data_IF_294486038877
#
_entry.id   IF_294486038877
#
_cell.length_a   1.000
_cell.length_b   1.000
_cell.length_c   1.000
_cell.angle_alpha   90.00
_cell.angle_beta   90.00
_cell.angle_gamma   90.00
#
_symmetry.space_group_name_H-M   'P 1'
#
loop_
_entity.id
_entity.type
_entity.pdbx_description
1 polymer ?
#
# COMPACT_ATOMS: atom_id res chain seq x y z
N UNK A 1 42.16 -49.32 7.04
CA UNK A 1 42.68 -48.51 6.21
C UNK A 1 41.21 -47.96 5.30
N UNK A 2 40.90 -49.16 4.90
CA UNK A 2 39.95 -48.43 3.95
C UNK A 2 38.59 -48.41 4.07
N UNK A 3 38.23 -48.75 5.41
CA UNK A 3 36.96 -48.41 5.90
C UNK A 3 37.40 -47.03 6.21
N UNK A 4 37.85 -46.49 6.68
CA UNK A 4 38.24 -45.20 7.31
C UNK A 4 38.11 -44.41 6.54
N UNK A 5 38.92 -44.46 5.29
CA UNK A 5 38.79 -43.14 3.76
C UNK A 5 37.29 -43.11 3.24
N UNK A 6 36.57 -44.62 3.41
CA UNK A 6 35.41 -44.69 2.69
C UNK A 6 34.57 -43.73 3.76
N UNK A 7 34.72 -44.17 5.64
CA UNK A 7 33.93 -43.29 6.06
C UNK A 7 33.94 -41.78 5.69
N UNK A 8 35.16 -41.35 6.05
CA UNK A 8 35.39 -39.70 5.77
C UNK A 8 35.18 -39.40 4.30
N UNK A 9 35.03 -40.02 2.86
CA UNK A 9 34.58 -39.70 2.26
C UNK A 9 33.14 -39.16 1.67
N UNK A 10 32.43 -40.37 2.67
CA UNK A 10 30.96 -40.17 3.25
C UNK A 10 30.71 -39.21 3.86
N UNK A 11 31.23 -39.06 4.93
CA UNK A 11 31.26 -37.48 5.76
C UNK A 11 31.52 -36.02 5.04
N UNK A 12 32.14 -36.29 3.82
CA UNK A 12 32.66 -35.18 3.21
C UNK A 12 31.70 -34.39 2.02
N UNK A 13 31.16 -36.28 1.48
CA UNK A 13 29.86 -36.36 0.36
C UNK A 13 28.25 -35.27 1.20
N UNK A 14 28.12 -36.02 1.97
CA UNK A 14 27.03 -36.08 3.44
C UNK A 14 26.90 -34.38 3.26
N UNK A 15 28.14 -33.93 3.89
CA UNK A 15 28.34 -32.61 4.64
C UNK A 15 28.16 -31.45 3.15
N UNK A 16 28.96 -31.39 2.35
CA UNK A 16 29.21 -31.33 1.50
C UNK A 16 27.43 -30.99 0.66
N UNK A 17 27.28 -31.99 0.22
CA UNK A 17 25.96 -31.70 -0.33
C UNK A 17 24.85 -31.42 1.08
N UNK A 18 24.75 -30.98 2.42
CA UNK A 18 23.97 -30.48 2.85
C UNK A 18 24.15 -29.18 2.63
N UNK A 19 25.34 -28.67 2.89
CA UNK A 19 25.77 -27.48 2.81
C UNK A 19 24.92 -26.49 1.37
N UNK A 20 25.10 -27.11 0.59
CA UNK A 20 24.69 -26.91 -0.95
C UNK A 20 23.46 -26.67 -0.99
N UNK A 21 22.37 -27.59 -0.50
CA UNK A 21 21.25 -27.64 -0.49
C UNK A 21 20.81 -26.18 0.81
N UNK A 22 21.35 -26.11 1.97
CA UNK A 22 21.51 -24.83 2.87
C UNK A 22 21.83 -23.70 2.25
N UNK A 23 22.82 -23.27 1.08
CA UNK A 23 23.06 -22.27 0.23
C UNK A 23 22.16 -21.74 -0.39
N UNK A 24 21.51 -22.81 -1.19
CA UNK A 24 20.66 -22.81 -2.29
C UNK A 24 19.31 -22.57 -1.53
N UNK A 25 18.72 -23.20 -0.68
CA UNK A 25 17.47 -23.24 0.01
C UNK A 25 17.55 -21.80 1.17
N UNK A 26 18.19 -21.47 1.96
CA UNK A 26 18.68 -19.84 2.62
C UNK A 26 17.79 -18.89 1.73
N UNK A 27 18.69 -18.53 0.11
CA UNK A 27 18.09 -17.28 -0.68
C UNK A 27 16.50 -17.07 -0.64
N UNK A 28 16.36 -18.03 -1.17
CA UNK A 28 14.79 -18.95 -1.40
C UNK A 28 14.37 -18.72 -0.82
N UNK A 29 13.95 -19.16 0.61
CA UNK A 29 13.59 -18.73 1.77
C UNK A 29 13.33 -17.68 2.57
N UNK A 30 14.69 -16.68 2.50
CA UNK A 30 14.34 -15.33 2.23
C UNK A 30 13.59 -14.68 1.39
N UNK A 31 13.92 -14.97 0.32
CA UNK A 31 13.01 -14.34 -0.93
C UNK A 31 10.91 -14.57 -0.83
N UNK A 32 10.95 -15.64 -0.29
CA UNK A 32 9.73 -16.23 -0.26
C UNK A 32 8.46 -15.93 1.16
N UNK A 33 10.25 -15.67 1.75
CA UNK A 33 9.32 -14.84 3.98
C UNK A 33 9.61 -13.16 3.63
N UNK A 34 8.84 -12.60 3.36
CA UNK A 34 9.30 -11.17 3.18
C UNK A 34 9.11 -11.17 4.59
N UNK A 35 10.34 -10.16 4.88
CA UNK A 35 10.07 -9.73 6.35
C UNK A 35 9.32 -8.53 6.89
N UNK A 36 8.05 -8.57 7.61
CA UNK A 36 7.52 -7.74 8.28
C UNK A 36 7.47 -7.14 8.26
N UNK A 37 7.72 -5.56 7.37
CA UNK A 37 7.95 -4.45 8.32
C UNK A 37 7.10 -3.82 9.41
N UNK A 38 7.85 -3.74 10.20
CA UNK A 38 6.75 -3.28 11.11
C UNK A 38 5.86 -1.96 10.56
N UNK A 39 4.70 -1.72 10.22
CA UNK A 39 3.81 -0.77 9.61
C UNK A 39 3.77 -0.06 11.06
N UNK A 40 4.69 1.16 10.78
CA UNK A 40 4.37 2.24 11.89
C UNK A 40 3.11 2.54 12.03
N UNK A 41 2.68 1.98 13.54
CA UNK A 41 1.48 2.94 13.68
C UNK A 41 1.19 4.11 13.86
N UNK A 42 0.82 4.92 12.12
CA UNK A 42 0.98 6.26 12.08
C UNK A 42 -1.18 6.60 12.01
N UNK A 43 -1.11 7.14 13.49
CA UNK A 43 -2.50 7.25 13.84
C UNK A 43 -3.10 8.78 12.76
N UNK A 44 -1.88 9.98 12.51
CA UNK A 44 -2.51 10.86 11.90
C UNK A 44 -1.22 11.35 10.90
N UNK A 45 -1.55 12.10 9.89
CA UNK A 45 -0.30 12.19 8.99
C UNK A 45 -0.23 13.95 8.41
N UNK A 46 0.26 14.73 8.15
CA UNK A 46 0.41 16.37 7.53
C UNK A 46 0.50 16.26 6.18
N UNK A 47 -0.84 16.19 5.89
CA UNK A 47 -0.76 16.02 4.30
C UNK A 47 -0.61 17.49 3.60
N UNK A 48 -0.12 18.61 4.16
CA UNK A 48 0.39 19.82 3.91
C UNK A 48 -0.64 21.07 3.99
N UNK A 49 -0.38 21.99 3.18
CA UNK A 49 -1.43 23.29 3.46
C UNK A 49 -2.48 23.30 2.92
N UNK A 50 -3.38 23.92 3.16
CA UNK A 50 -4.53 24.24 2.59
C UNK A 50 -4.47 24.85 1.41
N UNK A 51 -3.81 25.82 1.48
CA UNK A 51 -3.19 26.32 0.02
C UNK A 51 -2.28 25.22 -0.91
N UNK A 52 -1.76 24.88 -0.53
CA UNK A 52 -1.02 23.61 -1.81
C UNK A 52 -2.36 22.71 -2.44
N UNK A 53 -3.48 22.91 -2.68
CA UNK A 53 -4.38 22.05 -2.73
C UNK A 53 -5.43 23.11 -3.37
N UNK A 54 -5.96 23.43 -4.50
CA UNK A 54 -7.03 24.05 -4.52
C UNK A 54 -8.46 23.25 -4.51
N UNK A 55 -9.75 24.10 -4.92
CA UNK A 55 -10.93 23.68 -5.02
C UNK A 55 -10.96 22.87 -6.24
N UNK A 56 -11.81 21.45 -6.24
CA UNK A 56 -12.07 20.55 -6.92
C UNK A 56 -11.00 19.84 -7.14
N UNK A 57 -9.70 19.77 -6.79
CA UNK A 57 -8.48 19.00 -6.76
C UNK A 57 -8.00 17.96 -6.23
N UNK A 58 -7.41 16.78 -6.37
CA UNK A 58 -6.86 16.28 -5.42
C UNK A 58 -5.73 15.56 -5.50
N UNK A 59 -4.75 15.45 -4.56
CA UNK A 59 -3.32 14.82 -4.54
C UNK A 59 -3.09 13.29 -3.33
N UNK A 60 -2.55 12.83 -3.94
CA UNK A 60 -2.19 11.51 -2.86
C UNK A 60 -1.06 11.78 -1.94
N UNK A 61 -1.37 11.43 -0.45
CA UNK A 61 -0.42 11.79 0.02
C UNK A 61 -0.12 10.42 0.98
N UNK A 62 1.08 9.89 1.57
CA UNK A 62 1.55 9.09 2.13
C UNK A 62 1.30 8.80 3.76
N UNK A 63 0.40 7.93 3.54
CA UNK A 63 0.03 7.45 5.06
C UNK A 63 0.55 6.22 5.93
N UNK A 64 1.59 6.73 6.41
CA UNK A 64 2.43 5.14 6.38
C UNK A 64 3.37 4.62 5.44
N UNK A 65 2.76 3.41 5.04
CA UNK A 65 3.47 2.36 3.47
C UNK A 65 1.91 2.87 2.94
N UNK A 66 0.87 3.37 2.92
CA UNK A 66 -0.45 3.49 2.49
C UNK A 66 -0.15 5.08 1.25
N UNK A 67 -0.89 4.61 0.47
CA UNK A 67 -1.25 5.79 -0.32
C UNK A 67 -2.77 6.36 -0.05
N UNK A 68 -2.92 7.45 0.25
CA UNK A 68 -4.16 7.93 0.86
C UNK A 68 -4.58 9.10 -0.40
N UNK A 69 -5.63 9.10 -0.93
CA UNK A 69 -6.21 10.08 -2.22
C UNK A 69 -6.90 11.80 -1.10
N UNK A 70 -6.23 12.47 -1.04
CA UNK A 70 -6.89 13.63 -0.40
C UNK A 70 -7.23 14.41 -1.35
N UNK A 71 -8.45 14.66 -1.43
CA UNK A 71 -9.42 15.40 -2.42
C UNK A 71 -10.10 16.83 -1.19
N UNK A 72 -9.83 18.22 -2.37
CA UNK A 72 -10.42 19.05 -1.84
C UNK A 72 -11.86 19.34 -2.57
N UNK A 73 -13.15 18.95 -2.09
CA UNK A 73 -14.11 19.61 -2.63
C UNK A 73 -14.54 20.45 -3.34
N UNK A 74 -14.38 21.34 -2.25
CA UNK A 74 -14.87 22.77 -2.25
C UNK A 74 -13.75 24.01 -1.53
N UNK A 75 -14.09 25.29 -1.47
CA UNK A 75 -13.55 25.79 -0.26
C UNK A 75 -13.24 25.33 1.08
N UNK A 76 -14.25 24.48 1.32
CA UNK A 76 -14.64 23.97 3.16
C UNK A 76 -14.30 22.67 3.09
N UNK A 77 -14.61 21.90 2.33
CA UNK A 77 -14.77 20.56 2.24
C UNK A 77 -13.86 19.50 1.70
N UNK A 78 -13.65 18.83 2.93
CA UNK A 78 -12.38 18.12 1.85
C UNK A 78 -12.77 16.24 2.71
N UNK A 79 -12.22 15.31 1.57
CA UNK A 79 -12.38 13.93 1.84
C UNK A 79 -10.85 13.43 1.53
N UNK A 80 -10.88 12.45 2.31
CA UNK A 80 -9.43 11.28 2.18
C UNK A 80 -9.84 9.87 2.23
N UNK A 81 -9.55 9.33 0.93
CA UNK A 81 -9.88 7.66 1.07
C UNK A 81 -8.53 6.60 0.96
N UNK A 82 -8.46 5.48 0.73
CA UNK A 82 -7.66 4.71 0.09
C UNK A 82 -7.10 4.97 -1.39
N UNK A 83 -5.91 5.75 -1.88
CA UNK A 83 -5.74 5.29 -2.75
C UNK A 83 -5.73 4.04 -3.33
N UNK A 84 -5.95 2.86 -3.36
CA UNK A 84 -6.01 1.50 -3.56
C UNK A 84 -7.24 1.22 -3.53
N UNK A 85 -7.15 1.06 -5.16
CA UNK A 85 -8.69 0.07 -5.48
C UNK A 85 -8.87 -1.23 -5.27
N UNK A 86 -10.32 -1.60 -4.66
CA UNK A 86 -10.68 -1.87 -4.05
C UNK A 86 -10.77 -3.77 -4.99
N UNK A 87 -10.82 -3.22 -6.20
CA UNK A 87 -10.43 -4.83 -7.50
C UNK A 87 -9.22 -5.07 -6.94
N UNK A 88 -8.36 -4.74 -7.17
CA UNK A 88 -7.16 -5.82 -7.56
C UNK A 88 -6.13 -4.66 -7.39
N UNK A 89 -6.23 -3.92 -5.74
CA UNK A 89 -5.25 -2.83 -5.64
C UNK A 89 -4.11 -2.17 -6.68
N UNK A 90 -5.24 -1.80 -7.62
CA UNK A 90 -4.20 -0.93 -8.85
C UNK A 90 -4.70 0.63 -7.79
N UNK A 91 -3.50 1.72 -8.45
CA UNK A 91 -3.94 2.78 -7.36
C UNK A 91 -4.69 4.05 -8.17
N UNK A 92 -6.05 4.76 -7.27
CA UNK A 92 -7.17 5.24 -7.81
C UNK A 92 -6.57 6.67 -7.87
N UNK A 93 -7.30 7.59 -9.37
CA UNK A 93 -7.33 8.97 -9.43
C UNK A 93 -8.46 9.59 -9.41
N UNK A 94 -8.27 10.69 -9.51
CA UNK A 94 -10.18 11.99 -9.30
C UNK A 94 -9.50 12.55 -10.36
N UNK A 95 -10.95 11.92 -11.17
CA UNK A 95 -11.09 13.22 -12.39
C UNK A 95 -11.68 14.37 -12.01
N UNK A 96 -11.67 15.47 -12.06
CA UNK A 96 -11.72 16.69 -11.80
C UNK A 96 -13.42 16.92 -12.88
N UNK A 97 -13.00 16.68 -14.03
CA UNK A 97 -14.54 16.97 -14.88
C UNK A 97 -15.73 16.74 -13.98
N UNK A 98 -15.42 15.28 -14.16
CA UNK A 98 -17.02 14.37 -13.27
C UNK A 98 -16.51 14.25 -11.86
N UNK A 99 -16.08 14.95 -11.05
CA UNK A 99 -15.89 15.15 -10.24
C UNK A 99 -16.22 13.56 -9.25
N UNK A 100 -15.38 12.29 -9.77
CA UNK A 100 -15.30 10.85 -9.44
C UNK A 100 -14.27 10.55 -9.23
N UNK A 101 -13.97 9.72 -8.45
CA UNK A 101 -12.61 8.68 -8.12
C UNK A 101 -12.94 7.49 -9.06
N UNK A 102 -11.72 7.52 -9.88
CA UNK A 102 -11.59 6.51 -11.02
C UNK A 102 -10.46 5.68 -10.96
N UNK A 103 -10.42 4.13 -11.25
CA UNK A 103 -9.76 3.15 -11.11
C UNK A 103 -9.19 3.10 -12.71
N UNK A 104 -8.18 3.33 -13.53
CA UNK A 104 -7.78 3.21 -14.97
C UNK A 104 -7.37 1.38 -14.95
N UNK A 105 -7.12 0.77 -14.46
CA UNK A 105 -6.87 -0.34 -14.47
C UNK A 105 -7.95 -1.50 -15.42
N UNK A 106 -9.28 -1.06 -14.33
CA UNK A 106 -10.51 -1.52 -15.06
C UNK A 106 -11.90 -1.01 -15.33
N UNK A 107 -11.26 0.23 -15.39
CA UNK A 107 -12.51 1.34 -15.91
C UNK A 107 -13.38 1.10 -14.78
N UNK A 108 -12.87 1.49 -13.04
CA UNK A 108 -14.27 1.27 -11.75
C UNK A 108 -14.23 2.50 -11.61
N UNK A 109 -15.75 3.45 -11.08
CA UNK A 109 -15.54 4.18 -10.91
C UNK A 109 -16.20 4.63 -9.60
N UNK A 110 -15.74 5.58 -8.53
CA UNK A 110 -16.08 5.99 -7.52
C UNK A 110 -17.01 7.34 -7.16
N UNK A 111 -18.00 7.82 -6.21
CA UNK A 111 -18.68 8.74 -5.70
C UNK A 111 -17.42 9.70 -5.08
N UNK A 112 -17.95 10.91 -4.54
CA UNK A 112 -16.99 11.60 -3.72
C UNK A 112 -17.48 11.41 -2.33
N UNK A 113 -18.33 10.10 -1.77
CA UNK A 113 -18.11 8.94 -0.83
C UNK A 113 -17.59 8.11 -1.16
N UNK A 114 -16.75 7.99 -1.76
CA UNK A 114 -16.10 6.45 -1.92
C UNK A 114 -16.81 5.42 -2.37
N UNK A 115 -18.26 5.47 -2.26
CA UNK A 115 -19.23 4.52 -2.64
C UNK A 115 -18.86 4.14 -4.44
N UNK A 116 -18.85 2.94 -4.87
CA UNK A 116 -18.57 2.03 -6.28
C UNK A 116 -20.14 2.77 -7.15
N UNK A 117 -20.06 3.62 -8.14
CA UNK A 117 -20.71 3.72 -9.02
C UNK A 117 -20.80 2.82 -9.84
N UNK A 118 -19.60 2.77 -10.64
CA UNK A 118 -19.93 1.62 -11.65
C UNK A 118 -18.30 0.94 -11.77
N UNK A 119 -18.40 -0.52 -12.57
CA UNK A 119 -17.01 -1.16 -12.74
C UNK A 119 -17.01 -2.15 -11.89
N UNK A 120 -16.08 -3.15 -11.82
CA UNK A 120 -15.84 -4.48 -10.81
C UNK A 120 -15.52 -4.33 -9.55
N UNK A 121 -15.07 -3.11 -8.60
CA UNK A 121 -14.89 -2.82 -7.24
C UNK A 121 -15.66 -3.81 -6.77
N UNK A 122 -15.65 -4.20 -5.50
CA UNK A 122 -16.98 -5.31 -4.74
C UNK A 122 -17.43 -4.24 -3.68
N UNK A 123 -16.73 -3.03 -3.20
CA UNK A 123 -16.74 -2.30 -1.87
C UNK A 123 -16.35 -1.22 -1.73
N UNK A 124 -16.77 0.04 -1.15
CA UNK A 124 -16.29 1.07 -1.22
C UNK A 124 -14.73 1.31 -0.92
N UNK A 125 -14.27 2.70 -1.42
CA UNK A 125 -13.16 2.87 -0.70
C UNK A 125 -12.85 2.95 0.63
N UNK A 126 -11.77 2.65 1.64
CA UNK A 126 -11.76 2.93 3.06
C UNK A 126 -11.90 4.58 3.20
N UNK A 127 -12.17 4.82 4.07
CA UNK A 127 -12.32 6.43 4.12
C UNK A 127 -11.23 6.94 5.49
N UNK A 128 -10.86 7.86 5.25
CA UNK A 128 -9.65 8.54 6.50
C UNK A 128 -10.55 9.85 6.77
N UNK A 129 -10.29 10.55 7.68
CA UNK A 129 -10.75 11.71 8.59
C UNK A 129 -9.84 12.74 8.42
N UNK A 130 -10.31 14.05 7.49
CA UNK A 130 -9.81 15.42 7.09
C UNK A 130 -10.06 16.06 8.33
N UNK A 131 -8.73 16.87 9.08
CA UNK A 131 -8.94 18.09 9.82
C UNK A 131 -7.93 19.04 9.72
N UNK A 132 -8.61 20.22 9.69
CA UNK A 132 -8.13 21.06 9.67
C UNK A 132 -7.33 21.89 10.80
N UNK A 133 -6.04 22.04 10.76
CA UNK A 133 -5.15 22.50 12.28
C UNK A 133 -4.79 23.95 11.82
N UNK A 134 -5.07 25.11 11.67
CA UNK A 134 -5.13 26.47 11.61
C UNK A 134 -4.80 25.85 9.52
N UNK A 135 -3.81 26.54 9.28
CA UNK A 135 -3.73 26.20 7.34
C UNK A 135 -2.92 25.08 7.33
N UNK A 136 -2.75 24.14 8.05
CA UNK A 136 -2.32 22.66 8.04
C UNK A 136 -3.54 21.79 7.72
N UNK A 137 -3.07 20.81 6.54
CA UNK A 137 -4.68 19.52 6.26
C UNK A 137 -3.95 18.42 7.13
N UNK A 138 -4.38 18.06 7.92
CA UNK A 138 -4.19 16.84 8.88
C UNK A 138 -5.25 15.43 8.01
N UNK A 139 -4.39 14.60 8.24
CA UNK A 139 -5.26 13.16 7.87
C UNK A 139 -5.36 11.97 8.69
N UNK A 140 -6.19 11.57 9.12
CA UNK A 140 -5.95 10.73 10.55
C UNK A 140 -6.93 9.68 10.04
N UNK A 141 -6.70 7.88 10.77
CA UNK A 141 -7.31 6.81 10.51
C UNK A 141 -8.90 7.10 11.06
N UNK A 142 -10.27 6.28 10.38
CA UNK A 142 -11.08 6.23 11.17
C UNK A 142 -11.11 4.79 12.38
N UNK A 143 -11.17 5.57 13.85
CA UNK A 143 -10.90 4.93 14.62
C UNK A 143 -12.30 3.56 14.69
#
# INVERSE_FOLDING_TARGET
MANERRNLIRWLLSGGLTASILSFLYPVIKFVMPLAVPEAAVNEVAAGKVQDLRPHSAKIVKFGSRPVLLIRVNETEWKAFSAICTHLNCTVQFQEPRQQIWCACHNGFYDLNGKVVSGPPPRPLEEFIVRLRGDEVVVTKQT
#
